data_IF_037457600052
#
_entry.id   IF_037457600052
#
_cell.length_a   1.000
_cell.length_b   1.000
_cell.length_c   1.000
_cell.angle_alpha   90.00
_cell.angle_beta   90.00
_cell.angle_gamma   90.00
#
_symmetry.space_group_name_H-M   'P 1'
#
loop_
_entity.id
_entity.type
_entity.pdbx_description
1 polymer ?
#
# COMPACT_ATOMS: atom_id res chain seq x y z
N UNK A 1 -6.85 -7.31 -14.14
CA UNK A 1 -5.44 -7.66 -13.77
C UNK A 1 -5.60 -7.48 -12.44
N UNK A 2 -4.67 -7.95 -11.69
CA UNK A 2 -4.41 -8.41 -10.13
C UNK A 2 -3.89 -6.38 -9.78
N UNK A 3 -4.03 -5.85 -8.92
CA UNK A 3 -3.81 -4.45 -8.39
C UNK A 3 -1.83 -4.91 -7.94
N UNK A 4 -1.21 -3.49 -8.90
CA UNK A 4 0.05 -4.22 -8.13
C UNK A 4 0.13 -3.64 -6.59
N UNK A 5 0.91 -4.79 -6.48
CA UNK A 5 0.97 -4.27 -4.87
C UNK A 5 2.66 -3.61 -4.20
N UNK A 6 1.40 -2.35 -4.09
CA UNK A 6 2.59 -1.19 -3.52
C UNK A 6 3.21 -1.16 -1.92
N UNK A 7 4.21 -1.18 -1.19
CA UNK A 7 4.21 -0.89 -0.44
C UNK A 7 4.14 0.41 0.17
N UNK A 8 2.87 0.47 1.35
CA UNK A 8 2.24 1.78 1.48
C UNK A 8 2.46 1.79 3.01
N UNK A 9 2.81 3.71 2.80
CA UNK A 9 2.82 4.11 4.59
C UNK A 9 1.79 3.30 5.32
N UNK A 10 2.39 2.85 7.21
CA UNK A 10 1.49 1.73 7.57
C UNK A 10 0.43 2.38 8.62
N UNK A 11 0.41 3.87 8.88
CA UNK A 11 -0.06 4.50 9.55
C UNK A 11 -1.28 5.56 9.00
N UNK A 12 -2.58 5.45 9.85
CA UNK A 12 -3.25 6.63 9.36
C UNK A 12 -3.08 7.92 9.62
N UNK A 13 -2.84 8.28 10.78
CA UNK A 13 -1.73 9.58 10.76
C UNK A 13 -0.17 9.49 10.56
N UNK A 14 0.28 10.37 9.98
CA UNK A 14 1.69 10.68 9.41
C UNK A 14 2.24 11.31 10.65
N UNK A 15 3.50 11.01 11.54
CA UNK A 15 3.77 11.91 12.43
C UNK A 15 4.97 11.40 12.93
N UNK A 16 6.12 11.69 12.23
CA UNK A 16 7.64 11.04 12.21
C UNK A 16 8.22 12.30 13.48
N UNK A 17 8.36 11.82 14.57
CA UNK A 17 9.02 12.62 15.42
C UNK A 17 10.29 12.55 15.04
N UNK A 18 10.90 11.73 14.96
CA UNK A 18 12.36 11.00 14.29
C UNK A 18 12.91 10.55 13.36
N UNK A 19 13.60 10.96 12.09
CA UNK A 19 14.32 10.06 10.87
C UNK A 19 15.10 10.08 11.60
N UNK A 20 15.86 9.38 10.33
CA UNK A 20 16.93 8.23 10.52
C UNK A 20 18.31 9.83 10.46
N UNK A 21 18.12 10.76 10.33
CA UNK A 21 19.08 11.68 10.64
C UNK A 21 18.99 12.37 12.06
N UNK A 22 17.91 11.83 12.45
CA UNK A 22 17.72 12.09 14.08
C UNK A 22 18.80 11.91 14.86
N UNK A 23 19.77 13.13 15.94
CA UNK A 23 20.92 12.73 16.56
C UNK A 23 20.74 12.55 17.82
N UNK A 24 19.29 11.82 18.29
CA UNK A 24 19.23 11.32 19.74
C UNK A 24 19.69 9.91 19.88
N UNK A 25 18.77 9.21 18.74
CA UNK A 25 19.22 7.59 18.54
C UNK A 25 19.39 6.75 17.12
N UNK A 26 19.11 7.55 16.43
CA UNK A 26 18.82 7.19 15.34
C UNK A 26 20.44 7.41 14.17
N UNK A 27 21.06 8.96 14.50
CA UNK A 27 22.34 9.19 13.91
C UNK A 27 23.11 7.98 13.99
N UNK A 28 23.27 7.04 14.56
CA UNK A 28 25.01 6.23 14.36
C UNK A 28 24.20 5.23 13.99
N UNK A 29 23.32 5.04 13.35
CA UNK A 29 22.71 3.65 12.51
C UNK A 29 22.80 3.88 11.25
N UNK A 30 22.80 5.09 10.88
CA UNK A 30 23.48 5.78 9.10
C UNK A 30 24.95 5.75 9.05
N UNK A 31 25.87 5.84 10.51
CA UNK A 31 27.00 5.84 9.95
C UNK A 31 27.65 4.39 10.37
N UNK A 32 27.28 3.41 10.73
CA UNK A 32 27.64 2.03 11.00
C UNK A 32 27.49 1.03 9.42
N UNK A 33 28.35 0.26 9.47
CA UNK A 33 27.95 -0.92 8.77
C UNK A 33 27.79 -2.44 9.38
N UNK A 34 26.86 -3.02 9.20
CA UNK A 34 25.81 -2.52 7.71
C UNK A 34 24.84 -0.82 8.40
N UNK A 35 24.58 -0.19 7.90
CA UNK A 35 23.62 1.42 7.38
C UNK A 35 22.09 0.68 7.90
N UNK A 36 21.51 1.60 8.69
CA UNK A 36 19.81 1.78 8.98
C UNK A 36 19.17 2.76 8.80
N UNK A 37 18.35 3.15 8.19
CA UNK A 37 17.39 4.39 7.43
C UNK A 37 16.02 4.08 9.12
N UNK A 38 16.21 4.43 10.17
CA UNK A 38 14.97 4.14 10.56
C UNK A 38 14.48 5.32 11.02
N UNK A 39 12.86 5.60 11.30
CA UNK A 39 11.96 6.24 11.67
C UNK A 39 11.51 6.10 13.12
N UNK A 40 11.34 7.36 13.87
CA UNK A 40 9.84 6.96 15.12
C UNK A 40 8.70 7.29 14.42
N UNK A 41 7.55 7.09 14.24
CA UNK A 41 6.37 6.80 13.92
C UNK A 41 5.85 7.12 15.44
N UNK A 42 5.14 8.61 16.08
CA UNK A 42 4.32 8.47 17.46
C UNK A 42 3.54 9.50 17.14
N UNK A 43 2.68 9.54 18.15
CA UNK A 43 1.54 10.14 18.32
C UNK A 43 2.13 11.12 19.83
N UNK A 44 1.51 12.54 19.31
CA UNK A 44 2.14 13.37 20.24
C UNK A 44 1.33 13.54 21.51
N UNK A 45 -0.02 13.00 21.53
CA UNK A 45 -1.06 12.82 22.69
C UNK A 45 -0.32 11.15 23.16
N UNK A 46 -1.38 10.83 24.33
CA UNK A 46 -1.61 10.11 24.99
C UNK A 46 -1.75 8.98 24.25
N UNK A 47 -2.51 8.92 22.57
CA UNK A 47 -3.31 7.64 22.31
C UNK A 47 -1.91 6.90 21.64
N UNK A 48 -2.58 5.70 21.10
CA UNK A 48 -1.73 4.54 21.21
C UNK A 48 -2.33 4.24 19.54
N UNK A 49 -1.54 4.75 18.18
CA UNK A 49 -2.06 4.47 16.82
C UNK A 49 -1.74 3.58 16.27
N UNK A 50 -2.50 2.44 15.68
CA UNK A 50 -2.46 1.14 14.75
C UNK A 50 -1.92 0.95 13.63
N UNK A 51 -0.23 0.45 13.72
CA UNK A 51 -0.08 0.36 12.57
C UNK A 51 -0.65 -1.12 11.60
N UNK A 52 -1.00 -0.78 10.01
CA UNK A 52 -1.46 -1.60 9.74
C UNK A 52 -0.87 -2.01 8.80
N UNK A 53 -1.09 -3.82 7.97
CA UNK A 53 -0.50 -4.05 6.61
C UNK A 53 -0.05 -3.07 5.42
N UNK A 54 1.31 -2.97 5.27
CA UNK A 54 1.42 -2.23 4.62
C UNK A 54 1.60 -2.24 2.91
N UNK A 55 1.10 -3.65 2.77
CA UNK A 55 0.77 -4.18 1.23
C UNK A 55 -0.39 -5.28 1.46
N UNK A 56 -0.81 -6.66 0.36
CA UNK A 56 -1.13 -6.99 0.01
C UNK A 56 -1.58 -8.39 0.49
N UNK A 57 -0.20 -8.48 1.35
CA UNK A 57 -0.19 -10.00 2.67
C UNK A 57 1.17 -9.93 3.53
N UNK A 58 1.15 -9.71 4.44
CA UNK A 58 2.36 -9.86 5.13
C UNK A 58 2.37 -11.04 6.39
N UNK A 59 3.23 -12.15 6.37
CA UNK A 59 3.62 -12.47 7.59
C UNK A 59 4.69 -12.37 8.17
N UNK A 60 4.10 -12.57 9.81
CA UNK A 60 5.01 -12.53 11.18
C UNK A 60 6.05 -13.02 11.08
N UNK A 61 7.62 -13.00 10.86
CA UNK A 61 8.89 -14.19 10.57
C UNK A 61 8.88 -13.98 12.44
N UNK A 62 9.13 -13.19 12.71
CA UNK A 62 9.95 -13.19 14.56
C UNK A 62 9.02 -12.30 15.31
N UNK A 63 9.43 -12.55 16.83
CA UNK A 63 8.20 -11.66 17.48
C UNK A 63 9.68 -11.90 18.83
N UNK A 64 9.87 -11.14 19.61
CA UNK A 64 10.79 -10.17 20.60
C UNK A 64 10.71 -9.59 21.28
N UNK A 65 11.11 -10.08 22.96
CA UNK A 65 10.85 -8.89 23.90
C UNK A 65 9.55 -9.15 24.72
N UNK A 66 8.84 -9.92 24.75
CA UNK A 66 7.64 -9.87 24.81
C UNK A 66 7.52 -10.90 26.39
N UNK A 67 7.26 -10.28 27.54
CA UNK A 67 7.32 -10.49 29.02
C UNK A 67 9.05 -10.07 28.98
N UNK A 68 9.45 -9.02 29.31
CA UNK A 68 10.81 -8.31 29.41
C UNK A 68 11.84 -8.80 29.28
N UNK A 69 11.78 -9.81 28.18
CA UNK A 69 13.21 -10.28 27.46
C UNK A 69 13.87 -9.43 26.54
N UNK A 70 13.38 -8.26 26.31
CA UNK A 70 14.13 -7.22 25.68
C UNK A 70 12.82 -6.56 25.36
N UNK A 71 13.29 -5.46 24.37
CA UNK A 71 12.59 -4.23 23.68
C UNK A 71 11.63 -4.91 22.94
N UNK A 72 10.42 -5.15 22.92
CA UNK A 72 9.58 -5.72 21.84
C UNK A 72 9.37 -5.30 20.70
N UNK A 73 9.57 -6.09 19.90
CA UNK A 73 9.90 -6.11 18.28
C UNK A 73 9.17 -7.39 17.70
N UNK A 74 8.76 -6.50 16.90
CA UNK A 74 7.98 -7.58 15.68
C UNK A 74 8.76 -7.48 13.76
N UNK A 75 9.31 -9.03 13.39
CA UNK A 75 9.68 -8.32 12.04
C UNK A 75 8.49 -9.30 11.64
N UNK A 76 8.08 -8.40 10.40
CA UNK A 76 6.91 -8.95 9.31
C UNK A 76 7.58 -8.82 8.09
N UNK A 77 7.59 -9.77 7.22
CA UNK A 77 7.40 -10.25 5.74
C UNK A 77 6.71 -9.99 4.54
N UNK A 78 6.68 -9.58 3.32
CA UNK A 78 6.10 -9.54 2.60
C UNK A 78 5.60 -10.88 1.98
N UNK A 79 4.49 -11.55 1.86
CA UNK A 79 4.51 -12.73 1.23
C UNK A 79 4.85 -12.79 -0.26
N UNK A 80 4.31 -11.86 -0.94
CA UNK A 80 4.75 -11.53 -2.47
C UNK A 80 5.63 -10.36 -2.45
N UNK A 81 6.40 -10.32 -3.79
CA UNK A 81 6.95 -8.77 -4.14
C UNK A 81 5.98 -7.66 -4.01
N UNK A 82 6.46 -6.72 -3.43
CA UNK A 82 6.00 -5.52 -3.58
C UNK A 82 6.74 -4.05 -4.27
N UNK A 83 6.14 -3.53 -4.80
CA UNK A 83 7.05 -2.48 -6.10
C UNK A 83 6.73 -1.10 -4.13
N UNK A 84 8.18 -0.93 -4.26
CA UNK A 84 8.48 0.11 -3.27
C UNK A 84 8.56 1.50 -4.38
N UNK A 85 8.53 2.40 -3.35
CA UNK A 85 8.39 3.64 -4.01
C UNK A 85 9.59 4.62 -4.54
N UNK A 86 10.82 4.11 -4.63
CA UNK A 86 11.97 4.31 -5.25
C UNK A 86 11.32 3.76 -7.16
N UNK A 87 10.55 2.31 -7.13
CA UNK A 87 10.21 2.08 -8.15
C UNK A 87 10.82 0.47 -8.77
N UNK A 88 11.82 0.30 -7.71
CA UNK A 88 12.16 -1.21 -7.94
C UNK A 88 10.92 -2.16 -7.39
N UNK A 89 10.97 -3.59 -7.60
CA UNK A 89 10.28 -4.45 -7.10
C UNK A 89 10.57 -5.29 -6.43
N UNK A 90 10.41 -6.35 -5.21
CA UNK A 90 11.26 -6.72 -4.02
C UNK A 90 10.47 -7.47 -3.33
N UNK A 91 10.69 -8.65 -2.61
CA UNK A 91 9.90 -8.85 -0.94
C UNK A 91 10.57 -7.63 -0.23
N UNK A 92 9.63 -7.31 0.84
CA UNK A 92 9.81 -6.42 1.68
C UNK A 92 9.86 -6.86 3.44
N UNK A 93 10.56 -6.82 4.11
CA UNK A 93 11.05 -7.17 5.51
C UNK A 93 10.75 -5.55 6.09
N UNK A 94 10.27 -5.66 7.52
CA UNK A 94 9.88 -4.32 8.13
C UNK A 94 10.18 -4.92 9.74
N UNK A 95 10.51 -4.24 10.42
CA UNK A 95 10.89 -4.03 11.59
C UNK A 95 10.26 -3.32 12.67
N UNK A 96 9.60 -3.64 13.36
CA UNK A 96 8.39 -2.45 14.02
C UNK A 96 9.00 -2.54 15.71
N UNK A 97 9.77 -1.98 16.25
CA UNK A 97 9.70 -1.82 17.81
C UNK A 97 8.71 -1.25 18.65
N UNK A 98 8.81 -1.07 20.31
CA UNK A 98 8.53 -0.58 20.63
C UNK A 98 6.63 -0.54 21.37
N UNK A 99 6.11 -1.55 20.90
CA UNK A 99 4.84 -1.97 21.13
C UNK A 99 4.60 -2.84 22.58
N UNK A 100 3.81 -2.47 23.25
CA UNK A 100 3.30 -2.99 24.30
C UNK A 100 2.49 -4.67 24.00
N UNK A 101 3.41 -5.70 24.97
CA UNK A 101 2.82 -6.73 25.17
C UNK A 101 1.62 -6.93 24.74
N UNK A 102 0.97 -5.96 25.47
CA UNK A 102 -0.80 -6.08 25.06
C UNK A 102 -1.14 -6.52 23.59
N UNK A 103 -0.39 -5.99 23.19
CA UNK A 103 -0.47 -6.18 21.41
C UNK A 103 0.09 -7.31 21.25
N UNK A 104 1.71 -7.20 21.27
CA UNK A 104 2.00 -8.70 20.91
C UNK A 104 1.82 -10.23 21.54
N UNK A 105 1.39 -10.20 22.47
CA UNK A 105 1.28 -11.74 23.40
C UNK A 105 -0.16 -12.23 22.13
N UNK A 106 -0.90 -11.09 21.62
CA UNK A 106 -2.19 -11.77 20.46
C UNK A 106 -1.18 -11.91 19.41
N UNK A 107 -0.21 -12.12 19.02
CA UNK A 107 -0.03 -12.04 18.41
C UNK A 107 1.17 -13.89 17.58
N UNK A 108 0.97 -14.35 16.61
CA UNK A 108 2.17 -15.61 16.32
C UNK A 108 3.24 -15.23 15.34
N UNK A 109 4.13 -15.90 15.27
CA UNK A 109 4.79 -16.43 13.95
C UNK A 109 4.31 -17.05 13.45
N UNK A 110 4.40 -16.92 11.71
CA UNK A 110 3.81 -17.07 10.83
C UNK A 110 2.68 -16.96 10.69
N UNK A 111 1.44 -15.89 11.38
CA UNK A 111 0.42 -15.43 11.75
C UNK A 111 0.41 -14.46 10.49
N UNK A 112 -0.34 -14.45 9.71
CA UNK A 112 -0.50 -13.72 8.18
C UNK A 112 -1.58 -12.35 8.56
N UNK A 113 -1.42 -11.38 7.76
CA UNK A 113 -2.33 -9.78 8.35
C UNK A 113 -2.39 -9.42 6.49
N UNK A 114 -3.55 -9.26 6.38
CA UNK A 114 -4.24 -8.79 4.79
C UNK A 114 -4.14 -6.99 4.56
N UNK A 115 -3.54 -6.52 3.87
CA UNK A 115 -3.79 -5.13 3.47
C UNK A 115 -5.07 -4.49 3.74
N UNK A 116 -5.13 -3.53 5.10
CA UNK A 116 -6.10 -2.83 5.86
C UNK A 116 -6.18 -3.80 7.05
N UNK A 117 -5.33 -4.58 7.68
CA UNK A 117 -6.00 -5.60 8.88
C UNK A 117 -4.94 -4.52 9.72
N UNK A 118 -4.91 -4.74 11.11
CA UNK A 118 -4.19 -3.98 12.48
C UNK A 118 -3.48 -5.00 12.82
N UNK A 119 -2.23 -4.40 12.84
CA UNK A 119 -1.36 -5.74 13.37
C UNK A 119 -0.96 -5.53 14.97
N UNK A 120 -0.44 -3.93 15.09
CA UNK A 120 -0.23 -3.92 16.76
C UNK A 120 -0.14 -1.88 16.89
N UNK A 121 -0.01 -1.80 17.62
CA UNK A 121 -0.06 -0.16 18.59
C UNK A 121 1.54 0.19 18.44
N UNK A 122 0.97 1.70 18.52
CA UNK A 122 2.33 2.35 19.39
C UNK A 122 2.89 2.22 20.81
N UNK A 123 3.69 2.33 21.31
CA UNK A 123 3.61 1.82 22.63
C UNK A 123 5.19 2.25 23.14
N UNK A 124 5.43 1.98 24.78
CA UNK A 124 6.41 2.77 24.90
C UNK A 124 7.50 1.83 25.81
N UNK A 125 7.18 0.31 25.02
CA UNK A 125 8.03 -0.86 25.51
C UNK A 125 9.77 -0.46 25.55
N UNK A 126 10.53 0.17 26.31
CA UNK A 126 11.91 0.52 26.00
C UNK A 126 11.83 2.28 25.62
N UNK A 127 10.81 3.00 25.82
CA UNK A 127 10.87 4.24 25.31
C UNK A 127 10.00 5.04 26.65
N UNK A 128 10.35 6.39 25.99
CA UNK A 128 10.15 7.44 27.05
C UNK A 128 8.97 7.80 26.31
N UNK A 129 8.03 7.60 25.10
CA UNK A 129 7.31 7.93 24.77
C UNK A 129 6.11 7.09 23.87
N UNK A 130 4.67 7.02 23.91
CA UNK A 130 4.39 6.18 22.41
C UNK A 130 5.24 6.70 21.00
N UNK A 131 5.33 5.13 20.85
CA UNK A 131 5.65 5.59 19.02
C UNK A 131 6.12 3.47 18.50
N UNK A 132 6.52 4.08 17.23
CA UNK A 132 6.52 2.71 16.57
C UNK A 132 8.49 3.18 16.21
N UNK A 133 9.14 2.80 16.30
CA UNK A 133 10.54 2.28 15.58
C UNK A 133 10.32 1.59 14.83
N UNK A 134 10.97 2.20 13.52
CA UNK A 134 10.70 1.42 12.10
C UNK A 134 11.31 1.55 11.17
N UNK A 135 12.04 0.18 11.07
CA UNK A 135 12.95 0.11 9.91
C UNK A 135 12.45 -0.83 8.89
N UNK A 136 12.58 -0.61 7.40
CA UNK A 136 12.57 -1.30 6.41
C UNK A 136 13.51 -1.76 5.09
N UNK A 137 13.66 -2.89 4.95
CA UNK A 137 14.37 -3.13 3.70
C UNK A 137 13.75 -3.99 2.51
N UNK A 138 14.44 -4.47 1.64
CA UNK A 138 14.42 -4.74 0.78
C UNK A 138 14.98 -6.49 0.65
N UNK A 139 14.29 -7.51 -0.14
CA UNK A 139 13.86 -8.76 0.15
C UNK A 139 13.82 -9.05 1.45
N UNK A 140 14.10 -10.78 1.84
CA UNK A 140 13.76 -11.48 2.66
C UNK A 140 14.77 -11.29 3.57
N UNK A 141 13.94 -11.51 5.21
CA UNK A 141 14.78 -11.94 6.59
C UNK A 141 16.05 -12.41 6.77
N UNK A 142 17.20 -11.64 6.84
CA UNK A 142 18.36 -12.50 7.01
C UNK A 142 18.61 -12.60 8.52
N UNK A 143 19.05 -13.69 8.71
CA UNK A 143 19.54 -14.12 10.15
C UNK A 143 18.21 -14.27 11.00
N UNK A 144 18.27 -13.99 12.02
CA UNK A 144 17.83 -13.48 13.46
C UNK A 144 17.00 -11.83 13.02
N UNK A 145 16.95 -11.37 11.88
CA UNK A 145 16.13 -9.99 11.49
C UNK A 145 17.22 -9.17 11.55
N UNK A 146 17.98 -8.80 12.45
CA UNK A 146 19.03 -8.01 13.02
C UNK A 146 20.68 -8.40 13.33
N UNK A 147 21.41 -7.60 13.19
CA UNK A 147 22.76 -7.19 13.86
C UNK A 147 23.02 -6.15 14.52
N UNK A 148 24.26 -5.97 14.70
CA UNK A 148 24.88 -4.99 15.18
C UNK A 148 25.85 -4.47 14.34
N UNK A 149 26.00 -3.05 14.08
CA UNK A 149 27.00 -2.69 13.34
C UNK A 149 27.88 -2.30 14.11
N UNK A 150 28.88 -1.24 13.33
CA UNK A 150 29.95 -0.88 13.84
C UNK A 150 30.13 0.00 15.00
N UNK A 151 29.10 0.45 15.26
CA UNK A 151 28.59 1.77 16.53
C UNK A 151 28.07 0.85 17.13
N UNK A 152 27.78 -0.47 17.69
CA UNK A 152 27.25 -1.09 18.25
C UNK A 152 25.65 -1.22 18.60
N UNK A 153 25.27 -0.18 17.26
CA UNK A 153 23.80 -0.47 17.19
C UNK A 153 22.93 -1.46 16.53
N UNK A 154 21.71 -1.87 17.05
CA UNK A 154 20.66 -3.52 16.53
C UNK A 154 20.32 -2.44 15.21
N UNK A 155 20.56 -3.06 13.95
CA UNK A 155 19.69 -2.77 12.75
C UNK A 155 19.30 -3.80 11.63
N UNK A 156 18.38 -3.77 10.93
CA UNK A 156 17.45 -4.59 10.37
C UNK A 156 18.71 -5.71 9.51
N UNK A 157 18.51 -6.67 9.04
CA UNK A 157 19.25 -7.14 8.27
C UNK A 157 18.27 -8.58 7.28
N UNK A 158 18.44 -7.53 5.98
CA UNK A 158 17.99 -8.29 4.84
C UNK A 158 18.48 -8.76 3.63
N UNK A 159 17.90 -9.47 3.05
CA UNK A 159 18.69 -10.18 1.94
C UNK A 159 19.66 -8.67 1.03
N UNK A 160 18.54 -7.99 0.69
CA UNK A 160 18.56 -6.65 0.01
C UNK A 160 18.76 -5.45 0.56
N UNK A 161 19.07 -5.63 1.80
CA UNK A 161 19.75 -4.35 2.51
C UNK A 161 18.56 -3.45 2.85
N UNK A 162 18.65 -2.61 3.66
CA UNK A 162 17.88 -1.65 4.38
C UNK A 162 17.47 -0.10 3.47
N UNK A 163 16.25 0.01 3.60
CA UNK A 163 16.10 1.44 2.65
C UNK A 163 15.32 2.68 3.68
N UNK A 164 15.99 3.74 2.81
CA UNK A 164 15.11 5.24 3.32
C UNK A 164 14.07 5.26 3.38
N UNK A 165 12.97 5.25 4.68
CA UNK A 165 11.62 5.06 4.59
C UNK A 165 10.70 5.72 3.12
N UNK A 166 11.08 7.11 2.87
CA UNK A 166 10.88 7.86 1.46
C UNK A 166 10.84 7.05 0.56
N UNK A 167 11.72 6.20 0.05
CA UNK A 167 12.19 5.22 -0.64
C UNK A 167 11.41 4.31 -1.20
N UNK A 168 11.00 3.86 0.30
CA UNK A 168 10.30 2.40 0.62
C UNK A 168 8.92 2.92 0.21
N UNK A 169 8.50 3.52 1.31
CA UNK A 169 6.93 4.07 1.12
C UNK A 169 6.36 4.79 0.05
N UNK A 170 4.90 4.50 -0.30
CA UNK A 170 4.09 5.18 -0.77
C UNK A 170 3.08 6.02 0.26
N UNK A 171 2.97 7.03 -0.10
CA UNK A 171 1.77 7.25 0.92
C UNK A 171 0.37 7.81 0.32
N UNK A 172 -0.73 7.06 0.65
CA UNK A 172 -1.59 6.77 0.10
C UNK A 172 -2.50 8.00 0.53
N UNK A 173 -2.93 9.55 0.15
CA UNK A 173 -3.43 10.15 0.22
C UNK A 173 -4.95 10.26 1.00
N UNK A 174 -5.54 8.71 0.94
CA UNK A 174 -7.07 8.44 1.11
C UNK A 174 -7.06 7.83 2.73
N UNK A 175 -5.69 6.89 2.79
CA UNK A 175 -5.59 6.39 3.93
C UNK A 175 -4.87 7.07 4.80
N UNK A 176 -3.89 8.05 4.82
CA UNK A 176 -3.08 8.77 5.59
C UNK A 176 -2.64 10.13 5.67
N UNK A 177 -3.25 10.59 6.71
CA UNK A 177 -3.52 11.91 6.84
C UNK A 177 -1.81 12.68 7.45
N UNK A 178 -1.03 13.48 6.79
CA UNK A 178 0.54 14.16 6.88
C UNK A 178 0.33 15.03 8.12
N UNK A 179 0.39 15.09 9.46
CA UNK A 179 0.95 16.01 10.10
C UNK A 179 2.46 16.63 10.44
N UNK A 180 3.02 15.85 10.34
CA UNK A 180 4.95 15.99 10.44
C UNK A 180 5.34 14.78 9.52
N UNK A 181 6.26 15.38 8.02
CA UNK A 181 6.65 14.28 7.70
C UNK A 181 8.58 14.09 8.18
N UNK A 182 8.19 14.57 9.09
CA UNK A 182 9.62 14.69 9.80
C UNK A 182 10.84 15.30 8.44
N UNK A 183 10.39 15.80 7.21
CA UNK A 183 10.94 16.94 6.98
C UNK A 183 11.26 16.50 5.50
N UNK A 184 11.03 14.57 5.66
CA UNK A 184 10.92 13.76 4.63
C UNK A 184 10.18 13.84 3.30
N UNK A 185 10.40 14.09 1.98
CA UNK A 185 9.38 13.84 0.90
C UNK A 185 8.95 12.50 0.51
N UNK A 186 7.90 11.55 0.89
CA UNK A 186 7.22 10.83 0.19
C UNK A 186 6.37 10.70 -1.24
N UNK A 187 6.55 9.94 -1.98
CA UNK A 187 5.54 9.55 -3.16
C UNK A 187 4.11 9.38 -2.92
N UNK A 188 3.14 10.60 -3.37
CA UNK A 188 1.84 10.03 -3.19
C UNK A 188 1.73 8.00 -4.16
N UNK A 189 0.75 7.23 -3.39
CA UNK A 189 0.46 6.34 -4.20
C UNK A 189 -0.52 6.74 -5.52
N UNK A 190 0.65 6.08 -6.67
CA UNK A 190 -0.16 6.11 -7.81
C UNK A 190 -1.69 5.83 -7.67
N UNK A 191 -2.51 7.12 -8.16
CA UNK A 191 -3.45 7.24 -7.87
C UNK A 191 -4.57 6.39 -8.99
N UNK A 192 -6.09 6.04 -8.74
CA UNK A 192 -6.65 5.70 -10.03
C UNK A 192 -6.60 6.56 -11.19
N UNK A 193 -6.64 7.74 -11.27
CA UNK A 193 -6.12 8.75 -12.11
C UNK A 193 -4.78 8.52 -13.03
N UNK A 194 -3.68 8.37 -12.57
CA UNK A 194 -2.89 7.76 -12.41
C UNK A 194 -2.77 6.58 -14.09
N UNK A 195 -3.62 5.45 -13.14
CA UNK A 195 -3.40 4.15 -14.24
C UNK A 195 -4.40 4.24 -14.81
N UNK A 196 -5.61 5.06 -14.84
CA UNK A 196 -7.02 5.10 -15.73
C UNK A 196 -7.39 6.55 -15.67
N UNK A 197 -6.35 7.41 -16.29
CA UNK A 197 -6.65 9.22 -16.50
C UNK A 197 -8.11 8.75 -17.12
N UNK A 198 -9.19 10.34 -16.61
CA UNK A 198 -10.08 10.27 -17.78
C UNK A 198 -9.93 10.54 -19.23
N UNK A 199 -10.71 10.47 -19.82
CA UNK A 199 -10.61 10.67 -21.74
C UNK A 199 -10.94 9.45 -21.90
N UNK A 200 -10.07 9.48 -23.65
CA UNK A 200 -11.23 8.66 -24.29
C UNK A 200 -10.35 6.90 -24.22
N UNK A 201 -11.19 6.02 -24.49
CA UNK A 201 -11.04 4.80 -24.01
C UNK A 201 -11.68 3.85 -25.33
N UNK A 202 -10.86 2.44 -25.52
CA UNK A 202 -11.20 1.79 -26.85
C UNK A 202 -12.04 0.54 -26.01
N UNK A 203 -12.79 -0.25 -26.10
CA UNK A 203 -13.32 -1.88 -25.43
C UNK A 203 -12.19 -1.97 -26.19
N UNK A 204 -11.16 -3.73 -25.32
CA UNK A 204 -10.79 -4.92 -25.92
C UNK A 204 -11.30 -5.90 -25.37
N UNK A 205 -12.12 -6.44 -24.58
CA UNK A 205 -12.65 -7.25 -24.29
C UNK A 205 -14.22 -6.82 -24.35
N UNK A 206 -15.33 -7.63 -24.64
CA UNK A 206 -17.00 -7.50 -24.44
C UNK A 206 -17.04 -7.00 -22.83
N UNK A 207 -17.44 -5.75 -22.73
CA UNK A 207 -17.53 -5.38 -20.77
C UNK A 207 -19.17 -5.15 -20.67
N UNK A 208 -19.62 -5.16 -19.73
CA UNK A 208 -21.04 -4.71 -19.49
C UNK A 208 -20.83 -3.49 -19.06
N UNK A 209 -21.78 -3.18 -19.41
CA UNK A 209 -21.84 -1.58 -18.81
C UNK A 209 -23.25 -1.19 -17.61
N UNK A 210 -22.88 -0.92 -16.55
CA UNK A 210 -23.64 -0.56 -14.99
C UNK A 210 -24.51 0.31 -14.54
N UNK A 211 -25.05 0.39 -13.78
CA UNK A 211 -25.52 1.95 -13.78
C UNK A 211 -24.75 2.42 -12.59
N UNK A 212 -23.89 1.74 -11.85
CA UNK A 212 -23.00 2.63 -10.58
C UNK A 212 -21.74 1.85 -11.07
N UNK A 213 -20.88 2.39 -10.35
CA UNK A 213 -19.28 1.99 -10.34
C UNK A 213 -18.85 0.65 -9.49
N UNK A 214 -19.63 -0.48 -9.74
CA UNK A 214 -19.50 -1.66 -8.94
C UNK A 214 -20.33 -3.05 -9.85
N UNK A 215 -19.51 -4.06 -9.58
CA UNK A 215 -20.00 -5.56 -9.72
C UNK A 215 -21.32 -5.60 -9.34
N UNK A 216 -21.61 -5.34 -8.03
CA UNK A 216 -23.20 -5.66 -7.85
C UNK A 216 -24.21 -4.61 -8.17
N UNK A 217 -24.19 -3.61 -8.90
CA UNK A 217 -24.86 -2.29 -9.71
C UNK A 217 -25.49 -3.52 -10.64
N UNK A 218 -26.73 -2.82 -11.21
CA UNK A 218 -27.46 -3.13 -12.25
C UNK A 218 -26.99 -3.14 -13.67
N UNK A 219 -26.89 -4.40 -14.56
CA UNK A 219 -26.19 -4.49 -15.70
C UNK A 219 -27.51 -3.32 -16.76
N UNK A 220 -27.27 -2.59 -17.69
CA UNK A 220 -27.96 -1.80 -18.73
C UNK A 220 -28.06 -3.10 -19.76
N UNK A 221 -29.28 -2.38 -20.48
CA UNK A 221 -29.51 -3.22 -21.65
C UNK A 221 -29.38 -2.49 -22.66
N UNK A 222 -29.03 -2.87 -23.86
CA UNK A 222 -28.91 -2.52 -25.43
C UNK A 222 -29.64 -1.49 -25.47
N UNK A 223 -31.29 -1.40 -24.88
CA UNK A 223 -31.85 -0.34 -24.99
C UNK A 223 -31.47 0.96 -24.28
N UNK A 224 -31.22 0.69 -22.94
CA UNK A 224 -30.84 1.42 -22.16
C UNK A 224 -29.43 2.28 -22.19
N UNK A 225 -28.75 1.99 -23.26
CA UNK A 225 -27.20 3.10 -23.68
C UNK A 225 -27.97 3.70 -24.60
N UNK A 226 -26.76 5.10 -24.76
CA UNK A 226 -27.26 6.24 -25.80
C UNK A 226 -27.41 5.78 -27.39
N UNK A 227 -28.30 6.22 -27.97
CA UNK A 227 -28.38 6.06 -29.89
C UNK A 227 -26.76 5.71 -29.98
N UNK A 228 -25.81 6.95 -30.00
CA UNK A 228 -24.76 6.57 -30.51
C UNK A 228 -23.69 5.37 -29.59
N UNK A 229 -24.10 5.21 -28.64
CA UNK A 229 -23.13 3.62 -27.97
C UNK A 229 -24.20 2.15 -28.89
N UNK A 230 -25.73 2.10 -29.37
CA UNK A 230 -26.35 1.38 -29.77
C UNK A 230 -25.66 1.38 -31.27
N UNK A 231 -25.62 2.12 -32.29
CA UNK A 231 -24.59 2.50 -33.46
C UNK A 231 -23.28 1.62 -33.66
N UNK A 232 -22.67 1.71 -32.19
CA UNK A 232 -21.27 1.33 -32.73
C UNK A 232 -21.05 0.11 -31.86
N UNK A 233 -22.25 -0.76 -30.97
CA UNK A 233 -22.34 -1.74 -30.62
C UNK A 233 -22.76 -2.70 -32.08
N UNK A 234 -24.02 -2.01 -32.73
CA UNK A 234 -24.28 -2.56 -34.03
C UNK A 234 -22.77 -2.92 -35.17
N UNK A 235 -22.45 -1.35 -35.44
CA UNK A 235 -21.30 -1.52 -35.92
C UNK A 235 -19.90 -2.74 -35.91
N UNK A 236 -20.00 -2.69 -34.75
CA UNK A 236 -18.70 -3.74 -34.84
C UNK A 236 -19.27 -5.14 -34.00
N UNK A 237 -20.91 -5.55 -33.85
CA UNK A 237 -21.21 -6.44 -33.62
C UNK A 237 -21.95 -7.30 -34.96
N UNK A 238 -21.77 -7.36 -35.93
CA UNK A 238 -22.06 -7.50 -37.34
C UNK A 238 -23.41 -7.09 -37.51
N UNK A 239 -24.17 -5.93 -36.96
CA UNK A 239 -25.04 -5.14 -36.71
C UNK A 239 -26.38 -5.76 -36.04
N UNK A 240 -25.76 -6.44 -35.32
CA UNK A 240 -26.28 -7.13 -33.93
C UNK A 240 -26.63 -6.75 -32.78
N UNK A 241 -27.92 -6.31 -32.21
CA UNK A 241 -27.33 -6.00 -30.43
C UNK A 241 -27.09 -6.42 -29.86
N UNK A 242 -26.53 -6.00 -28.66
CA UNK A 242 -25.51 -6.46 -27.53
C UNK A 242 -25.72 -5.78 -25.89
N UNK A 243 -26.72 -6.46 -24.82
CA UNK A 243 -26.32 -5.93 -23.65
C UNK A 243 -24.89 -5.51 -23.00
N UNK A 244 -24.65 -5.70 -23.55
CA UNK A 244 -22.76 -4.87 -23.56
C UNK A 244 -21.70 -4.29 -24.22
N UNK A 245 -21.08 -3.27 -24.26
CA UNK A 245 -20.23 -2.48 -25.25
C UNK A 245 -18.89 -3.62 -25.97
N UNK A 246 -19.23 -3.96 -26.46
CA UNK A 246 -18.25 -5.06 -27.32
C UNK A 246 -16.72 -4.27 -28.24
N UNK A 247 -16.52 -5.54 -27.89
CA UNK A 247 -14.25 -5.18 -28.83
C UNK A 247 -14.18 -4.36 -29.56
N UNK A 248 -13.91 -2.98 -30.07
CA UNK A 248 -13.79 -1.85 -31.11
C UNK A 248 -14.35 -0.98 -30.71
N UNK A 249 -14.77 -0.71 -29.83
CA UNK A 249 -16.01 0.72 -29.59
C UNK A 249 -15.05 1.47 -28.71
N UNK A 250 -15.62 2.68 -28.91
CA UNK A 250 -14.74 3.70 -28.45
C UNK A 250 -15.76 4.68 -27.20
N UNK A 251 -15.10 4.77 -26.38
CA UNK A 251 -16.21 5.88 -25.32
C UNK A 251 -15.23 6.86 -24.41
N UNK A 252 -15.84 8.01 -24.05
CA UNK A 252 -15.08 8.91 -23.24
C UNK A 252 -15.66 8.82 -22.30
N UNK A 253 -14.22 8.11 -20.85
CA UNK A 253 -14.72 8.52 -19.17
C UNK A 253 -14.59 9.79 -19.06
N UNK A 254 -15.17 10.25 -18.67
CA UNK A 254 -15.78 11.70 -17.81
C UNK A 254 -15.14 12.19 -16.97
N UNK A 255 -15.38 10.70 -15.62
CA UNK A 255 -15.20 10.41 -14.12
C UNK A 255 -14.25 8.97 -14.21
N UNK A 256 -13.71 8.97 -13.24
CA UNK A 256 -12.43 7.14 -12.88
C UNK A 256 -13.08 7.33 -11.96
N UNK A 257 -13.28 5.99 -11.10
CA UNK A 257 -13.47 5.65 -9.76
C UNK A 257 -13.14 4.28 -9.60
N UNK A 258 -12.80 3.94 -8.28
CA UNK A 258 -12.16 2.66 -7.88
C UNK A 258 -13.12 2.24 -6.55
N UNK A 259 -13.84 0.64 -7.03
CA UNK A 259 -14.64 0.41 -5.58
C UNK A 259 -14.17 -0.51 -5.15
N UNK A 260 -12.30 -0.42 -4.64
CA UNK A 260 -12.22 -0.70 -3.95
C UNK A 260 -11.83 -2.54 -4.60
N UNK A 261 -11.88 -2.73 -5.84
CA UNK A 261 -11.42 -3.96 -6.62
C UNK A 261 -11.15 -4.48 -8.09
N UNK A 262 -12.13 -3.39 -8.53
CA UNK A 262 -12.32 -2.86 -10.04
C UNK A 262 -12.20 -0.96 -9.94
N UNK A 263 -11.37 -0.59 -11.59
CA UNK A 263 -11.38 0.56 -12.06
C UNK A 263 -12.97 0.85 -12.99
N UNK A 264 -13.48 1.90 -12.68
CA UNK A 264 -14.67 2.24 -13.69
C UNK A 264 -14.98 3.58 -13.86
N UNK A 265 -14.69 3.27 -15.08
CA UNK A 265 -14.96 4.70 -16.00
C UNK A 265 -16.64 5.05 -16.28
N UNK A 266 -16.63 6.31 -15.84
CA UNK A 266 -18.34 6.73 -16.50
C UNK A 266 -18.38 7.37 -17.87
N UNK A 267 -19.46 6.70 -18.58
CA UNK A 267 -19.66 7.28 -20.04
C UNK A 267 -21.17 7.90 -20.06
N UNK A 268 -21.64 8.37 -21.15
CA UNK A 268 -23.14 9.08 -21.26
C UNK A 268 -24.14 7.54 -20.98
N UNK A 269 -23.66 6.25 -21.65
CA UNK A 269 -24.48 5.08 -21.37
C UNK A 269 -24.02 4.12 -19.56
N UNK A 270 -23.92 4.79 -19.03
CA UNK A 270 -23.04 4.30 -17.64
C UNK A 270 -21.64 3.78 -17.19
N UNK A 271 -21.81 3.13 -16.06
CA UNK A 271 -20.26 2.48 -15.74
C UNK A 271 -19.86 1.42 -16.45
N UNK A 272 -18.97 1.46 -17.21
CA UNK A 272 -17.77 0.41 -17.46
C UNK A 272 -16.73 0.10 -16.33
N UNK A 273 -16.05 -1.26 -16.63
CA UNK A 273 -14.67 -1.70 -16.07
C UNK A 273 -13.72 -1.17 -16.84
N UNK A 274 -12.51 -0.35 -16.39
CA UNK A 274 -11.71 0.11 -17.57
C UNK A 274 -10.60 -0.97 -17.40
N UNK A 275 -10.67 -2.31 -16.89
CA UNK A 275 -9.93 -3.28 -17.24
C UNK A 275 -10.13 -3.84 -18.47
N UNK A 276 -11.23 -4.05 -19.11
CA UNK A 276 -11.66 -4.66 -20.41
C UNK A 276 -11.01 -3.36 -21.22
N UNK A 277 -10.83 -2.17 -21.07
CA UNK A 277 -10.36 -1.39 -21.83
C UNK A 277 -9.15 -0.78 -21.90
N UNK A 278 -8.24 -0.17 -23.23
CA UNK A 278 -7.42 0.37 -23.51
C UNK A 278 -7.42 1.94 -23.82
N UNK A 279 -6.67 2.96 -22.73
CA UNK A 279 -6.60 4.19 -23.40
C UNK A 279 -6.27 4.16 -24.10
N UNK A 280 -6.83 5.44 -25.16
CA UNK A 280 -6.68 6.10 -26.04
C UNK A 280 -5.88 7.37 -26.56
N UNK A 281 -4.50 7.62 -27.29
CA UNK A 281 -4.08 8.92 -26.71
C UNK A 281 -3.06 9.01 -25.52
#
# INVERSE_FOLDING_TARGET
MKMPNYLIYPFKVMRITQTYYGKTSHYPHTQGIPKDYPLDEGCTDTGRDWMFCPCEEVVVKRIYGVGNKGVNTIWLESTSKVIFADGTADYMTMLATHSNDDDLRKIKEGQKFKSGDKICREGTDGASGNHIHLSVGKGKMKGNGWTQNSKGKYVLTTTGGTMKPEQAFFVDPYFTKIISSGGLTFKKLPTVKDKYPVGEYKVVENAPVREGPSTKEKKLKFKEFTKNAQQQIKKHNKNEPADYFVAGMEFTASKVTYDGKHYWGECPSGWICLEHCKKVG
#
